data_IF_028105607280
#
_entry.id   IF_028105607280
#
_cell.length_a   1.000
_cell.length_b   1.000
_cell.length_c   1.000
_cell.angle_alpha   90.00
_cell.angle_beta   90.00
_cell.angle_gamma   90.00
#
_symmetry.space_group_name_H-M   'P 1'
#
loop_
_entity.id
_entity.type
_entity.pdbx_description
1 polymer ?
#
# COMPACT_ATOMS: atom_id res chain seq x y z
N UNK A 1 13.21 4.90 5.16
CA UNK A 1 13.00 4.56 6.49
C UNK A 1 12.30 5.36 7.40
N UNK A 2 11.41 5.02 7.80
CA UNK A 2 10.38 6.03 9.08
C UNK A 2 11.08 5.76 10.46
N UNK A 3 11.56 6.35 10.93
CA UNK A 3 12.47 6.43 11.99
C UNK A 3 11.80 7.24 13.47
N UNK A 4 11.81 7.02 14.68
CA UNK A 4 10.84 8.43 15.79
C UNK A 4 12.22 9.33 15.66
N UNK A 5 11.55 10.29 15.57
CA UNK A 5 11.89 11.93 16.11
C UNK A 5 13.76 11.74 17.39
N UNK A 6 13.04 11.06 18.26
CA UNK A 6 13.45 10.81 19.34
C UNK A 6 15.03 9.94 19.27
N UNK A 7 14.81 9.01 18.26
CA UNK A 7 15.99 7.95 18.00
C UNK A 7 16.71 8.82 16.97
N UNK A 8 16.80 10.02 16.35
CA UNK A 8 17.96 10.56 15.34
C UNK A 8 19.02 11.22 16.16
N UNK A 9 20.67 10.83 15.46
CA UNK A 9 21.23 11.38 16.52
C UNK A 9 21.39 13.22 16.10
N UNK A 10 21.93 13.76 17.16
CA UNK A 10 21.52 15.42 17.24
C UNK A 10 22.14 16.26 16.27
N UNK A 11 23.31 15.48 15.94
CA UNK A 11 24.57 16.14 14.16
C UNK A 11 24.65 15.11 13.83
N UNK A 12 24.86 14.89 12.03
CA UNK A 12 25.46 14.23 11.45
C UNK A 12 24.56 13.00 11.12
N UNK A 13 23.68 13.24 11.65
CA UNK A 13 22.44 12.09 11.19
C UNK A 13 22.12 11.43 9.76
N UNK A 14 20.92 10.50 9.71
CA UNK A 14 20.88 10.02 8.31
C UNK A 14 20.47 11.13 7.64
N UNK A 15 20.59 10.63 6.42
CA UNK A 15 19.64 11.51 5.06
C UNK A 15 18.25 11.44 5.14
N UNK A 16 17.67 12.32 5.43
CA UNK A 16 16.20 12.76 5.61
C UNK A 16 15.62 13.27 4.15
N UNK A 17 14.62 12.70 3.86
CA UNK A 17 14.01 12.75 2.57
C UNK A 17 12.52 14.04 2.87
N UNK A 18 12.81 15.50 2.87
CA UNK A 18 12.85 16.40 2.19
C UNK A 18 11.85 16.97 1.15
N UNK A 19 11.03 17.92 1.55
CA UNK A 19 10.69 18.20 0.15
C UNK A 19 11.58 19.77 -0.73
N UNK A 20 11.88 19.73 -2.38
CA UNK A 20 12.50 20.20 -2.62
C UNK A 20 11.44 21.61 -2.97
N UNK A 21 12.10 22.76 -4.04
CA UNK A 21 11.06 24.06 -4.03
C UNK A 21 10.57 23.50 -5.90
N UNK A 22 10.25 21.83 -5.98
CA UNK A 22 9.33 21.89 -7.06
C UNK A 22 8.23 20.96 -6.17
N UNK A 23 8.52 20.32 -5.01
CA UNK A 23 7.38 19.51 -3.92
C UNK A 23 7.83 18.15 -4.12
N UNK A 24 9.07 17.71 -4.82
CA UNK A 24 9.52 16.23 -4.83
C UNK A 24 10.16 15.96 -3.77
N UNK A 25 9.96 14.66 -3.09
CA UNK A 25 11.29 14.47 -2.26
C UNK A 25 12.17 14.24 -2.47
N UNK A 26 13.70 14.47 -2.23
CA UNK A 26 14.89 14.68 -2.05
C UNK A 26 15.28 13.98 -0.87
N UNK A 27 16.42 13.91 -1.15
CA UNK A 27 17.70 13.42 0.34
C UNK A 27 18.16 14.86 0.60
N UNK A 28 17.93 14.91 1.52
CA UNK A 28 18.44 16.12 2.76
C UNK A 28 19.20 15.44 3.49
N UNK A 29 20.75 16.18 3.76
CA UNK A 29 20.99 15.97 4.71
C UNK A 29 21.08 16.67 6.25
N UNK A 30 21.04 16.15 7.33
CA UNK A 30 20.38 16.45 8.79
C UNK A 30 21.70 17.52 9.64
N UNK A 31 21.27 18.46 9.38
CA UNK A 31 21.90 19.52 9.46
C UNK A 31 22.45 19.50 11.46
N UNK A 32 21.00 19.63 12.39
CA UNK A 32 20.99 19.22 13.42
C UNK A 32 19.79 19.05 13.93
N UNK A 33 19.93 18.63 14.78
CA UNK A 33 18.11 18.49 15.68
C UNK A 33 18.62 18.83 17.39
N UNK A 34 17.30 19.79 17.57
CA UNK A 34 17.11 20.51 18.48
C UNK A 34 16.45 20.00 19.36
N UNK A 35 16.48 19.68 20.94
CA UNK A 35 15.19 19.43 22.05
C UNK A 35 14.82 20.62 22.86
N UNK A 36 13.86 21.05 22.55
CA UNK A 36 13.40 21.99 23.08
C UNK A 36 12.33 21.74 24.14
N UNK A 37 12.77 20.48 24.71
CA UNK A 37 11.82 20.01 26.15
C UNK A 37 10.21 20.24 25.94
N UNK A 38 9.48 19.90 26.90
CA UNK A 38 8.29 19.96 27.02
C UNK A 38 7.62 21.18 26.65
N UNK A 39 6.79 20.99 25.59
CA UNK A 39 5.87 21.90 24.78
C UNK A 39 4.15 21.56 24.65
N UNK A 40 3.46 22.75 24.76
CA UNK A 40 2.10 22.39 25.09
C UNK A 40 2.08 21.69 22.81
N UNK A 41 0.85 20.80 22.69
CA UNK A 41 0.64 20.28 21.50
C UNK A 41 -0.88 20.24 21.05
N UNK A 42 -1.20 20.15 19.97
CA UNK A 42 -2.08 20.50 19.25
C UNK A 42 -2.32 19.02 18.64
N UNK A 43 -3.61 18.47 18.47
CA UNK A 43 -3.65 17.46 17.15
C UNK A 43 -4.31 17.50 16.48
N UNK A 44 -4.38 17.75 14.81
CA UNK A 44 -5.23 18.08 13.91
C UNK A 44 -5.70 16.43 13.43
N UNK A 45 -7.07 16.67 13.45
CA UNK A 45 -7.58 15.37 13.05
C UNK A 45 -7.94 15.78 11.45
N UNK A 46 -7.11 14.83 10.45
CA UNK A 46 -8.02 15.06 9.16
C UNK A 46 -9.22 14.21 8.43
N UNK A 47 -9.29 14.79 7.64
CA UNK A 47 -10.59 14.03 7.14
C UNK A 47 -10.49 12.84 6.25
N UNK A 48 -9.38 12.15 6.50
CA UNK A 48 -9.11 10.70 6.12
C UNK A 48 -8.87 9.89 7.29
N UNK A 49 -8.74 10.56 8.59
CA UNK A 49 -8.79 9.41 9.57
C UNK A 49 -7.52 9.88 10.32
N UNK A 50 -6.67 10.38 10.03
CA UNK A 50 -5.13 10.79 10.22
C UNK A 50 -5.27 12.05 11.23
N UNK A 51 -4.09 11.54 12.09
CA UNK A 51 -3.93 12.22 13.56
C UNK A 51 -2.59 12.86 12.90
N UNK A 52 -2.40 14.03 13.02
CA UNK A 52 -0.57 14.90 13.30
C UNK A 52 -1.27 15.35 14.93
N UNK A 53 -0.14 15.03 15.48
CA UNK A 53 0.76 16.11 16.80
C UNK A 53 1.69 16.79 16.60
N UNK A 54 1.39 17.99 16.61
CA UNK A 54 2.86 18.97 16.69
C UNK A 54 2.02 20.11 17.42
N UNK A 55 3.31 21.37 17.66
CA UNK A 55 3.34 22.18 18.35
C UNK A 55 2.57 23.20 17.31
N UNK A 56 1.53 23.92 18.52
CA UNK A 56 0.53 25.49 17.67
C UNK A 56 1.39 26.04 16.51
N UNK A 57 2.75 26.35 16.79
CA UNK A 57 3.67 27.07 15.72
C UNK A 57 4.39 26.22 14.84
N UNK A 58 4.03 24.86 14.82
CA UNK A 58 4.27 23.98 13.43
C UNK A 58 3.89 24.07 12.37
N UNK A 59 4.99 24.64 11.49
CA UNK A 59 4.45 25.20 9.71
C UNK A 59 4.04 24.00 9.23
N UNK A 60 3.23 23.89 8.50
CA UNK A 60 2.44 22.96 7.71
C UNK A 60 2.16 23.32 6.59
N UNK A 61 2.62 22.61 5.29
CA UNK A 61 2.68 22.78 3.96
C UNK A 61 1.11 23.05 3.15
N UNK A 62 0.59 24.13 2.73
CA UNK A 62 -1.08 24.00 2.40
C UNK A 62 -0.93 23.44 0.86
N UNK A 63 -1.64 23.24 0.48
CA UNK A 63 -2.06 22.83 -1.08
C UNK A 63 -1.46 23.88 -2.21
N UNK A 64 -2.01 25.36 -1.66
CA UNK A 64 -1.66 26.43 -1.83
C UNK A 64 -0.05 26.55 -2.60
N UNK A 65 0.89 25.51 -1.73
CA UNK A 65 1.72 25.89 -1.25
C UNK A 65 2.82 26.62 -0.67
N UNK A 66 1.92 27.05 0.12
CA UNK A 66 2.02 28.02 1.31
C UNK A 66 2.19 26.99 2.52
N UNK A 67 3.70 27.68 3.53
CA UNK A 67 3.62 27.29 4.97
C UNK A 67 3.00 28.21 5.59
N UNK A 68 1.87 27.55 6.80
CA UNK A 68 1.03 28.01 7.61
C UNK A 68 0.93 27.67 8.53
N UNK A 69 0.92 28.20 9.74
CA UNK A 69 1.29 27.73 11.61
C UNK A 69 0.09 26.73 11.57
N UNK A 70 0.17 25.30 12.09
CA UNK A 70 -0.86 24.54 12.78
C UNK A 70 -2.17 25.28 13.10
N UNK A 71 -1.55 26.30 14.14
CA UNK A 71 -2.52 27.03 14.72
C UNK A 71 -3.11 27.83 14.04
N UNK A 72 -3.26 28.14 12.95
CA UNK A 72 -3.87 29.25 11.92
C UNK A 72 -4.40 28.81 10.83
N UNK A 73 -4.48 27.26 10.51
CA UNK A 73 -5.23 26.33 9.72
C UNK A 73 -6.38 26.73 10.13
N UNK A 74 -7.49 27.21 9.21
CA UNK A 74 -9.15 26.98 8.86
C UNK A 74 -9.81 25.91 9.06
N UNK A 75 -10.20 25.21 10.09
CA UNK A 75 -10.69 23.73 10.09
C UNK A 75 -11.91 23.71 8.64
N UNK A 76 -11.63 22.66 8.61
CA UNK A 76 -12.69 22.03 7.16
C UNK A 76 -12.50 23.16 6.19
N UNK A 77 -11.97 24.07 5.73
CA UNK A 77 -11.25 25.01 4.71
C UNK A 77 -10.19 24.66 4.24
N UNK A 78 -9.14 25.06 5.47
CA UNK A 78 -7.93 24.67 4.71
C UNK A 78 -7.28 23.16 4.13
N UNK A 79 -6.84 23.37 3.20
CA UNK A 79 -6.15 21.98 2.20
C UNK A 79 -4.62 21.95 2.70
N UNK A 80 -4.19 20.97 3.09
CA UNK A 80 -2.55 20.41 3.63
C UNK A 80 -2.39 19.44 2.95
N UNK A 81 -0.87 19.31 1.87
CA UNK A 81 -0.06 18.47 1.73
C UNK A 81 0.00 17.45 2.38
N UNK A 82 -0.38 15.79 1.71
CA UNK A 82 -0.46 15.00 2.92
C UNK A 82 0.08 14.01 2.00
N UNK A 83 1.64 13.64 2.52
CA UNK A 83 2.49 12.42 1.59
C UNK A 83 3.15 13.29 -0.23
N UNK A 84 4.46 13.86 0.49
CA UNK A 84 5.00 13.42 -0.94
C UNK A 84 5.55 12.42 -1.42
N UNK A 85 5.45 11.81 -3.08
CA UNK A 85 5.95 10.93 -3.06
C UNK A 85 7.58 10.98 -3.05
N UNK A 86 7.68 9.76 -2.19
CA UNK A 86 9.21 9.95 -2.00
C UNK A 86 9.47 8.93 -3.19
N UNK A 87 11.16 9.34 -3.99
CA UNK A 87 11.74 8.59 -4.58
C UNK A 87 12.08 7.42 -4.57
N UNK A 88 11.85 6.31 -5.17
CA UNK A 88 12.03 4.43 -4.99
C UNK A 88 13.89 4.44 -5.28
N UNK A 89 14.50 4.65 -4.12
CA UNK A 89 15.60 3.51 -3.95
C UNK A 89 15.37 2.61 -3.88
N UNK A 90 15.75 1.63 -4.93
CA UNK A 90 15.52 0.07 -5.12
C UNK A 90 16.74 -0.84 -4.45
N UNK A 91 17.79 0.09 -3.89
CA UNK A 91 18.99 -0.35 -3.35
C UNK A 91 19.16 0.77 -2.45
N UNK A 92 18.94 0.46 -1.05
CA UNK A 92 19.83 0.75 0.10
C UNK A 92 21.00 0.49 0.27
N UNK A 93 22.34 1.58 0.27
CA UNK A 93 23.45 0.76 0.90
C UNK A 93 23.65 -0.05 2.26
N UNK A 94 22.36 0.12 3.12
CA UNK A 94 21.71 -1.02 4.12
C UNK A 94 21.68 -2.12 4.00
N UNK A 95 21.16 -2.85 2.18
CA UNK A 95 20.57 -3.69 2.09
C UNK A 95 21.46 -4.78 2.34
N UNK A 96 22.92 -4.59 2.14
CA UNK A 96 24.11 -5.75 1.93
C UNK A 96 24.32 -6.25 3.41
N UNK A 97 23.92 -5.26 3.93
CA UNK A 97 24.04 -6.22 5.78
C UNK A 97 23.14 -6.71 6.47
N UNK A 98 21.81 -7.08 5.43
CA UNK A 98 20.39 -7.83 5.95
C UNK A 98 21.12 -9.08 6.24
N UNK A 99 20.60 -9.65 7.15
CA UNK A 99 20.88 -11.04 7.66
C UNK A 99 19.67 -11.38 8.58
N UNK A 100 18.71 -12.10 7.91
CA UNK A 100 17.66 -13.28 8.08
C UNK A 100 18.08 -14.17 8.60
N UNK A 101 17.90 -14.98 10.02
CA UNK A 101 18.19 -15.92 10.70
C UNK A 101 16.59 -16.70 10.84
N UNK A 102 16.50 -18.01 10.21
CA UNK A 102 15.16 -18.96 10.32
C UNK A 102 15.53 -20.42 10.68
N UNK A 103 15.73 -20.63 12.00
CA UNK A 103 16.22 -21.63 12.68
C UNK A 103 17.73 -21.65 12.23
N UNK A 104 18.04 -22.71 11.34
CA UNK A 104 19.12 -22.99 10.97
C UNK A 104 20.08 -22.57 9.74
N UNK A 105 18.79 -21.90 8.91
CA UNK A 105 18.86 -21.69 7.48
C UNK A 105 19.42 -20.03 7.83
N UNK A 106 19.91 -19.32 7.09
CA UNK A 106 20.17 -17.52 7.10
C UNK A 106 20.00 -17.25 6.05
N UNK A 107 19.67 -16.32 5.64
CA UNK A 107 19.02 -15.68 4.29
C UNK A 107 20.00 -14.17 4.60
N UNK A 108 20.11 -13.84 3.32
CA UNK A 108 21.42 -12.44 2.98
C UNK A 108 21.02 -11.62 1.75
N UNK A 109 21.50 -10.71 2.17
CA UNK A 109 21.20 -9.47 0.57
C UNK A 109 22.56 -9.72 0.39
N UNK A 110 23.85 -10.10 0.79
CA UNK A 110 25.29 -10.31 0.69
C UNK A 110 25.40 -9.96 -1.09
N UNK A 111 25.05 -10.85 -1.71
CA UNK A 111 25.23 -10.73 -3.32
C UNK A 111 24.22 -11.01 -3.52
N UNK A 112 24.26 -11.37 -5.07
CA UNK A 112 23.10 -11.51 -6.06
C UNK A 112 22.53 -13.05 -5.58
N UNK A 113 22.87 -13.93 -5.62
CA UNK A 113 22.58 -15.22 -5.17
C UNK A 113 21.65 -15.48 -4.15
N UNK A 114 22.34 -15.23 -3.16
CA UNK A 114 21.45 -14.75 -1.79
C UNK A 114 20.94 -13.95 -1.71
N UNK A 115 20.58 -12.55 -2.16
CA UNK A 115 19.34 -11.62 -2.52
C UNK A 115 18.19 -12.77 -3.20
N UNK A 116 18.59 -13.19 -4.38
CA UNK A 116 17.11 -14.31 -4.81
C UNK A 116 16.79 -15.04 -4.09
N UNK A 117 17.70 -15.98 -3.11
CA UNK A 117 17.17 -17.17 -2.60
C UNK A 117 16.48 -15.87 -1.27
N UNK A 118 17.12 -15.28 -0.69
CA UNK A 118 16.13 -14.42 0.24
C UNK A 118 14.61 -13.65 -0.29
N UNK A 119 14.26 -13.05 -1.13
CA UNK A 119 13.17 -12.66 -2.37
C UNK A 119 12.50 -14.29 -2.41
N UNK A 120 12.94 -15.24 -2.58
CA UNK A 120 12.30 -16.70 -3.19
C UNK A 120 11.89 -16.85 -1.65
N UNK A 121 12.70 -17.15 -1.01
CA UNK A 121 11.86 -17.27 0.65
C UNK A 121 10.80 -16.30 1.49
N UNK A 122 11.27 -15.17 1.01
CA UNK A 122 9.96 -13.46 1.44
C UNK A 122 8.61 -14.20 1.08
N UNK A 123 8.79 -14.39 -0.39
CA UNK A 123 7.29 -14.76 -1.22
C UNK A 123 6.48 -16.15 -1.56
N UNK A 124 7.68 -16.91 -1.37
CA UNK A 124 6.90 -18.31 -0.76
C UNK A 124 6.53 -18.18 0.81
N UNK A 125 7.10 -17.77 1.88
CA UNK A 125 6.05 -17.62 3.14
C UNK A 125 5.09 -16.71 3.06
N UNK A 126 4.95 -15.42 2.07
CA UNK A 126 3.63 -14.30 2.34
C UNK A 126 2.56 -15.31 1.71
N UNK A 127 2.58 -16.33 0.71
CA UNK A 127 1.81 -16.90 -0.32
C UNK A 127 1.50 -18.35 1.26
N UNK A 128 2.24 -19.39 1.83
CA UNK A 128 2.29 -20.06 2.86
C UNK A 128 0.86 -19.51 3.93
N UNK A 129 1.20 -17.70 4.36
CA UNK A 129 0.46 -17.53 5.27
C UNK A 129 -0.93 -17.32 4.90
N UNK A 130 -1.12 -16.73 3.49
CA UNK A 130 -2.14 -16.99 2.91
C UNK A 130 -2.66 -17.92 2.54
N UNK A 131 -2.44 -18.76 2.19
CA UNK A 131 -2.89 -20.07 1.08
C UNK A 131 -2.65 -21.60 1.10
N UNK A 132 -1.89 -21.13 2.32
CA UNK A 132 -1.10 -22.60 2.48
C UNK A 132 -1.50 -22.72 3.83
N UNK A 133 -1.02 -24.17 4.57
CA UNK A 133 -0.90 -24.63 5.93
C UNK A 133 -0.05 -24.67 6.36
N UNK A 134 0.32 -24.99 7.62
CA UNK A 134 1.29 -25.44 8.63
C UNK A 134 0.58 -26.11 9.45
N UNK A 135 0.92 -27.79 9.57
CA UNK A 135 0.02 -28.98 10.39
C UNK A 135 0.82 -28.31 11.78
N UNK A 136 0.30 -29.03 12.92
CA UNK A 136 0.76 -29.52 14.09
C UNK A 136 1.86 -30.23 13.82
N UNK A 137 1.91 -31.20 13.25
CA UNK A 137 3.10 -31.87 12.85
C UNK A 137 4.14 -31.47 12.65
N UNK A 138 4.30 -30.18 11.98
CA UNK A 138 5.30 -29.33 11.31
C UNK A 138 5.52 -29.83 9.68
N UNK A 139 4.20 -29.74 8.86
CA UNK A 139 4.15 -30.04 7.68
C UNK A 139 3.38 -28.91 7.11
N UNK A 140 4.37 -28.33 6.00
CA UNK A 140 3.51 -27.36 5.23
C UNK A 140 3.46 -27.38 3.89
N UNK A 141 1.97 -27.11 3.45
CA UNK A 141 1.74 -27.20 2.22
C UNK A 141 1.31 -26.09 1.64
N UNK A 142 1.03 -25.53 -0.04
CA UNK A 142 1.03 -24.51 -0.35
C UNK A 142 -0.24 -24.70 -1.87
N UNK A 143 -1.12 -24.30 -1.34
CA UNK A 143 -2.24 -24.96 -2.80
C UNK A 143 -2.02 -24.11 -4.09
N UNK A 144 -2.00 -24.26 -5.12
CA UNK A 144 -1.82 -23.17 -6.65
C UNK A 144 -2.95 -23.18 -7.55
N UNK A 145 -3.36 -22.58 -8.14
CA UNK A 145 -4.87 -23.05 -9.22
C UNK A 145 -3.82 -23.52 -10.78
N UNK A 146 -3.01 -22.62 -10.84
CA UNK A 146 -2.50 -23.01 -12.46
C UNK A 146 -1.11 -23.11 -12.56
N UNK A 147 -1.39 -23.69 -13.63
CA UNK A 147 0.61 -24.34 -14.27
C UNK A 147 1.75 -23.83 -13.89
N UNK A 148 1.66 -22.36 -14.63
CA UNK A 148 2.29 -21.70 -14.04
C UNK A 148 3.07 -20.91 -12.98
N UNK A 149 1.90 -20.73 -12.40
CA UNK A 149 2.08 -21.09 -10.81
C UNK A 149 2.91 -21.73 -9.64
N UNK A 150 2.81 -23.31 -10.29
CA UNK A 150 3.13 -24.34 -9.84
C UNK A 150 4.42 -24.48 -10.13
N UNK A 151 4.63 -24.33 -11.60
CA UNK A 151 6.66 -24.02 -12.08
C UNK A 151 7.05 -23.31 -11.36
N UNK A 152 6.22 -21.21 -10.93
CA UNK A 152 7.41 -20.65 -10.35
C UNK A 152 7.54 -20.93 -8.75
N UNK A 153 6.69 -21.54 -7.88
CA UNK A 153 6.75 -22.58 -6.71
C UNK A 153 7.72 -22.80 -6.71
N UNK A 154 7.67 -24.43 -7.64
CA UNK A 154 8.62 -24.96 -7.94
C UNK A 154 9.99 -24.67 -7.98
N UNK A 155 10.31 -23.80 -8.84
CA UNK A 155 11.05 -23.16 -9.26
C UNK A 155 12.03 -22.59 -7.94
N UNK A 156 11.10 -21.66 -7.01
CA UNK A 156 11.55 -21.12 -5.94
C UNK A 156 12.47 -22.02 -5.01
N UNK A 157 11.49 -22.88 -4.69
CA UNK A 157 11.36 -23.92 -3.96
C UNK A 157 12.85 -24.88 -4.02
N UNK A 158 13.37 -25.23 -5.19
CA UNK A 158 14.32 -25.49 -5.96
C UNK A 158 15.75 -24.19 -5.68
N UNK A 159 15.57 -23.46 -5.46
CA UNK A 159 16.40 -22.58 -5.34
C UNK A 159 16.96 -22.18 -4.26
N UNK A 160 16.03 -22.42 -3.04
CA UNK A 160 16.08 -22.59 -2.11
C UNK A 160 16.70 -23.47 -1.46
N UNK A 161 16.46 -24.67 -1.72
CA UNK A 161 17.24 -26.23 -1.17
C UNK A 161 17.74 -27.07 -2.15
N UNK A 162 18.17 -26.97 -3.58
CA UNK A 162 19.10 -27.44 -4.36
C UNK A 162 17.62 -28.93 -4.65
N UNK A 163 16.31 -29.22 -4.63
CA UNK A 163 15.57 -30.09 -4.70
C UNK A 163 14.33 -29.48 -5.28
N UNK A 164 14.33 -30.47 -6.33
CA UNK A 164 12.53 -29.41 -7.14
C UNK A 164 11.48 -30.92 -6.53
N UNK A 165 10.46 -30.26 -5.46
CA UNK A 165 9.60 -31.67 -4.83
C UNK A 165 8.69 -31.70 -6.12
N UNK A 166 8.17 -32.87 -5.98
CA UNK A 166 7.22 -33.45 -6.82
C UNK A 166 5.89 -32.38 -6.48
N UNK A 167 5.00 -31.60 -7.16
CA UNK A 167 3.91 -30.96 -7.22
C UNK A 167 3.69 -32.14 -7.73
N UNK A 168 2.11 -32.61 -6.67
CA UNK A 168 1.29 -32.98 -7.18
C UNK A 168 0.04 -32.50 -7.12
N UNK A 169 -1.06 -33.11 -8.45
CA UNK A 169 -2.39 -32.41 -8.45
C UNK A 169 -3.29 -32.85 -7.33
N UNK A 170 -3.46 -31.84 -6.51
CA UNK A 170 -4.80 -31.84 -5.91
C UNK A 170 -5.97 -32.14 -6.17
N UNK A 171 -6.52 -31.64 -6.97
CA UNK A 171 -7.94 -31.86 -7.81
C UNK A 171 -7.77 -31.16 -8.96
N UNK A 172 -9.13 -31.36 -10.04
CA UNK A 172 -9.16 -30.93 -11.20
C UNK A 172 -8.72 -29.20 -11.49
N UNK A 173 -8.89 -28.28 -10.34
CA UNK A 173 -8.89 -26.89 -10.05
C UNK A 173 -6.96 -26.26 -9.30
N UNK A 174 -6.48 -27.71 -8.68
CA UNK A 174 -5.56 -27.15 -7.53
C UNK A 174 -4.15 -27.93 -8.10
N UNK A 175 -3.52 -27.57 -7.67
CA UNK A 175 -1.97 -28.45 -7.43
C UNK A 175 -1.96 -28.48 -5.35
N UNK A 176 -1.35 -29.03 -5.14
CA UNK A 176 -0.91 -29.27 -3.30
C UNK A 176 0.55 -29.60 -3.73
N UNK A 177 1.48 -28.27 -3.07
CA UNK A 177 2.85 -28.71 -2.97
C UNK A 177 3.21 -28.56 -1.59
N UNK A 178 3.54 -29.55 -1.40
CA UNK A 178 4.54 -29.86 0.08
C UNK A 178 5.75 -29.33 0.11
N UNK A 179 6.40 -28.38 1.09
CA UNK A 179 7.46 -28.04 1.44
C UNK A 179 8.39 -28.32 1.95
N UNK A 180 10.05 -29.52 1.74
CA UNK A 180 10.39 -29.59 2.07
C UNK A 180 11.01 -29.40 3.53
N UNK A 181 11.40 -30.57 4.47
CA UNK A 181 11.38 -30.47 5.82
C UNK A 181 12.17 -29.35 6.35
N UNK A 182 13.37 -29.12 5.86
CA UNK A 182 14.31 -27.71 5.95
C UNK A 182 13.57 -26.41 5.64
N UNK A 183 12.69 -26.42 5.18
CA UNK A 183 12.26 -25.18 5.12
C UNK A 183 10.84 -24.95 5.59
N UNK A 184 10.48 -25.77 6.28
CA UNK A 184 9.02 -25.97 7.12
C UNK A 184 9.53 -25.69 8.51
N UNK A 185 11.23 -26.19 8.65
CA UNK A 185 11.37 -25.82 10.05
C UNK A 185 11.89 -24.15 10.18
N UNK A 186 12.40 -23.54 9.18
CA UNK A 186 13.08 -22.15 8.84
C UNK A 186 11.84 -21.76 9.09
N UNK A 187 10.78 -21.66 8.34
CA UNK A 187 9.26 -20.94 8.64
C UNK A 187 8.92 -21.16 9.57
N UNK A 188 8.87 -22.53 10.66
CA UNK A 188 8.22 -22.39 11.91
C UNK A 188 9.34 -21.95 13.04
N UNK A 189 10.13 -21.49 12.96
CA UNK A 189 11.68 -21.36 13.88
C UNK A 189 11.13 -19.55 13.52
N UNK A 190 10.37 -18.66 12.59
CA UNK A 190 10.10 -17.54 12.71
C UNK A 190 9.19 -16.79 14.06
N UNK A 191 9.25 -16.04 14.54
CA UNK A 191 8.60 -15.16 15.08
C UNK A 191 7.36 -14.81 14.51
N UNK A 192 6.73 -14.90 15.08
CA UNK A 192 4.77 -14.33 14.52
C UNK A 192 4.24 -15.77 14.09
N UNK A 193 5.10 -16.69 13.11
CA UNK A 193 4.59 -17.74 12.33
C UNK A 193 4.11 -18.74 13.33
N UNK A 194 3.01 -19.22 12.71
CA UNK A 194 2.41 -20.25 13.62
C UNK A 194 1.79 -21.50 13.16
N UNK A 195 1.80 -22.31 14.14
CA UNK A 195 1.06 -24.28 12.92
C UNK A 195 0.06 -24.06 14.06
N UNK A 196 -0.93 -25.06 13.16
CA UNK A 196 -1.96 -25.53 13.03
C UNK A 196 -3.18 -24.57 12.45
N UNK A 197 -4.01 -24.71 12.83
CA UNK A 197 -5.64 -24.20 12.07
C UNK A 197 -5.51 -22.66 12.59
N UNK A 198 -5.63 -21.89 11.42
CA UNK A 198 -5.35 -20.53 11.50
C UNK A 198 -6.49 -19.69 11.43
N UNK A 199 -7.59 -20.50 11.37
CA UNK A 199 -8.81 -19.99 12.34
C UNK A 199 -9.12 -20.04 13.46
N UNK A 200 -8.18 -20.51 13.88
CA UNK A 200 -8.23 -20.93 15.78
C UNK A 200 -7.12 -20.53 16.35
N UNK A 201 -6.97 -19.18 15.84
CA UNK A 201 -5.52 -18.51 16.48
C UNK A 201 -5.23 -17.15 15.70
N UNK A 202 -5.22 -16.13 16.94
CA UNK A 202 -5.08 -14.95 16.23
C UNK A 202 -4.03 -14.53 15.03
N UNK A 203 -4.43 -13.90 13.94
CA UNK A 203 -3.46 -13.63 13.03
C UNK A 203 -2.60 -12.71 13.62
N UNK A 204 -1.00 -12.99 13.04
CA UNK A 204 -0.09 -12.35 13.14
C UNK A 204 0.98 -12.33 11.59
N UNK A 205 1.68 -11.19 11.88
CA UNK A 205 2.64 -10.96 10.55
C UNK A 205 3.74 -11.85 10.97
N UNK A 206 4.86 -12.55 10.40
CA UNK A 206 6.32 -12.67 11.04
C UNK A 206 6.99 -11.55 11.56
N UNK A 207 7.51 -11.50 12.46
CA UNK A 207 8.34 -10.53 13.34
C UNK A 207 8.95 -9.24 12.43
N UNK A 208 10.06 -10.19 11.37
CA UNK A 208 11.18 -9.65 10.80
C UNK A 208 10.74 -8.78 9.50
N UNK A 209 9.09 -8.82 9.05
CA UNK A 209 8.76 -7.92 7.98
C UNK A 209 8.91 -6.69 8.57
N UNK A 210 8.39 -6.76 10.23
CA UNK A 210 7.88 -5.32 11.01
C UNK A 210 9.31 -4.86 11.25
N UNK A 211 10.07 -5.44 10.97
CA UNK A 211 11.73 -4.50 11.75
C UNK A 211 11.77 -3.53 10.71
N UNK A 212 12.12 -2.52 11.37
CA UNK A 212 12.48 -1.42 10.45
C UNK A 212 13.61 -1.43 9.53
N UNK A 213 14.43 -2.44 9.88
CA UNK A 213 16.19 -2.60 9.09
C UNK A 213 15.28 -4.05 7.81
N UNK A 214 14.55 -4.42 7.84
CA UNK A 214 13.75 -5.24 7.00
C UNK A 214 13.92 -4.44 5.48
N UNK A 215 14.22 -4.90 4.47
CA UNK A 215 14.89 -4.44 3.03
C UNK A 215 13.61 -4.49 2.39
N UNK A 216 13.33 -3.11 1.53
CA UNK A 216 12.19 -2.79 1.26
C UNK A 216 11.94 -4.06 -0.06
N UNK A 217 12.50 -4.77 -0.94
CA UNK A 217 12.52 -5.62 -1.70
C UNK A 217 11.90 -6.83 -1.13
N UNK A 218 12.54 -7.34 0.19
CA UNK A 218 11.93 -8.38 1.07
C UNK A 218 10.70 -8.10 1.32
N UNK A 219 9.81 -7.05 1.71
CA UNK A 219 8.78 -7.10 2.14
C UNK A 219 7.85 -6.91 1.03
N UNK A 220 8.25 -6.40 -0.64
CA UNK A 220 7.54 -6.21 -1.70
C UNK A 220 6.98 -7.97 -1.92
N UNK A 221 8.18 -8.91 -1.97
CA UNK A 221 8.21 -9.93 -2.32
C UNK A 221 7.08 -10.69 -1.17
N UNK A 222 7.19 -10.92 -0.33
CA UNK A 222 6.50 -10.87 0.95
C UNK A 222 5.08 -10.96 0.68
N UNK A 223 4.86 -9.37 0.75
CA UNK A 223 3.14 -9.28 0.35
C UNK A 223 2.97 -9.39 -0.95
N UNK A 224 3.52 -9.49 -1.94
CA UNK A 224 3.26 -10.19 -3.04
C UNK A 224 2.75 -11.64 -3.14
N UNK A 225 3.45 -12.21 -2.24
CA UNK A 225 2.78 -13.94 -1.91
C UNK A 225 1.62 -13.58 -1.45
N UNK A 226 1.66 -12.90 -0.22
CA UNK A 226 0.56 -12.56 0.92
C UNK A 226 -0.79 -12.38 0.17
N UNK A 227 -0.54 -11.10 -1.23
CA UNK A 227 -1.81 -11.23 -2.11
C UNK A 227 -1.99 -11.41 -3.12
N UNK A 228 -1.01 -12.49 -3.29
CA UNK A 228 -0.99 -13.70 -4.53
C UNK A 228 -2.23 -15.11 -3.71
N UNK A 229 -2.28 -15.08 -2.33
CA UNK A 229 -3.44 -15.95 -1.96
C UNK A 229 -4.48 -15.31 -1.36
N UNK A 230 -4.78 -14.38 -0.27
CA UNK A 230 -5.93 -14.11 -0.44
C UNK A 230 -6.25 -12.63 -0.25
N UNK A 231 -5.32 -11.88 -0.80
CA UNK A 231 -5.73 -10.74 -1.92
C UNK A 231 -6.60 -10.83 -3.57
N UNK A 232 -7.31 -9.80 -3.40
CA UNK A 232 -8.34 -9.72 -4.22
C UNK A 232 -7.83 -8.66 -5.43
N UNK A 233 -7.70 -9.22 -6.95
CA UNK A 233 -7.15 -8.78 -7.97
C UNK A 233 -8.54 -7.31 -8.26
N UNK A 234 -7.78 -6.71 -8.93
CA UNK A 234 -8.87 -5.60 -9.05
C UNK A 234 -9.84 -6.07 -10.09
N UNK A 235 -11.44 -5.26 -10.08
CA UNK A 235 -12.18 -5.79 -10.30
C UNK A 235 -13.16 -4.34 -11.04
N UNK A 236 -14.01 -4.83 -12.04
CA UNK A 236 -14.86 -4.26 -12.51
C UNK A 236 -16.29 -4.07 -12.16
N UNK A 237 -16.72 -2.84 -11.51
CA UNK A 237 -18.04 -3.12 -10.98
C UNK A 237 -18.79 -2.10 -11.97
N UNK A 238 -19.93 -2.58 -11.90
CA UNK A 238 -21.04 -1.74 -12.65
C UNK A 238 -22.34 -1.70 -11.76
N UNK A 239 -22.75 0.07 -12.40
CA UNK A 239 -23.49 0.48 -11.82
C UNK A 239 -24.67 0.71 -12.63
N UNK A 240 -25.79 0.99 -11.75
CA UNK A 240 -27.27 1.60 -12.34
C UNK A 240 -27.45 0.41 -13.25
N UNK A 241 -29.20 0.57 -13.52
CA UNK A 241 -30.04 -0.71 -13.84
C UNK A 241 -30.09 -0.82 -15.49
N UNK A 242 -29.05 -0.05 -16.35
CA UNK A 242 -28.40 -0.30 -17.50
C UNK A 242 -26.86 -0.94 -17.63
N UNK A 243 -26.07 -0.96 -16.68
CA UNK A 243 -24.70 -1.35 -16.64
C UNK A 243 -24.18 0.10 -17.23
N UNK A 244 -24.63 1.57 -16.95
CA UNK A 244 -24.22 2.59 -17.85
C UNK A 244 -22.75 3.43 -17.09
N UNK A 245 -22.45 2.89 -15.80
CA UNK A 245 -21.36 3.13 -15.32
C UNK A 245 -20.55 2.56 -14.96
N UNK A 246 -19.64 2.44 -14.95
CA UNK A 246 -18.13 1.33 -14.48
C UNK A 246 -17.26 1.93 -13.98
N UNK A 247 -17.01 1.65 -12.84
CA UNK A 247 -15.44 1.83 -12.21
C UNK A 247 -14.38 0.40 -11.80
N UNK A 248 -13.15 0.97 -11.77
CA UNK A 248 -12.12 -0.31 -11.52
C UNK A 248 -12.06 -0.42 -9.99
N UNK A 249 -12.45 -1.04 -9.51
CA UNK A 249 -11.94 -1.40 -7.86
C UNK A 249 -10.65 -1.94 -7.68
N UNK A 250 -9.79 -1.12 -7.05
CA UNK A 250 -8.61 -1.12 -7.04
C UNK A 250 -8.35 -2.73 -5.97
N UNK A 251 -6.85 -3.03 -5.50
CA UNK A 251 -6.56 -4.63 -5.27
C UNK A 251 -7.73 -4.51 -3.60
N UNK A 252 -7.90 -5.62 -2.87
CA UNK A 252 -8.41 -5.52 -1.69
C UNK A 252 -7.81 -6.70 -1.09
N UNK A 253 -6.98 -6.83 0.32
CA UNK A 253 -6.75 -7.94 1.43
C UNK A 253 -8.09 -8.43 2.14
N UNK A 254 -8.72 -9.26 2.69
CA UNK A 254 -9.61 -9.92 3.24
C UNK A 254 -9.08 -11.33 3.76
N UNK A 255 -9.78 -11.03 5.64
CA UNK A 255 -9.56 -12.10 6.35
C UNK A 255 -10.83 -12.64 7.23
N UNK A 256 -11.24 -13.55 7.36
CA UNK A 256 -12.41 -14.23 7.88
C UNK A 256 -11.46 -14.66 9.51
N UNK A 257 -12.36 -14.04 10.29
CA UNK A 257 -11.75 -14.28 11.99
C UNK A 257 -13.19 -13.92 12.44
N UNK A 258 -12.94 -15.60 13.67
CA UNK A 258 -13.61 -15.39 14.64
C UNK A 258 -13.78 -14.63 15.48
N UNK A 259 -14.96 -14.29 15.98
CA UNK A 259 -15.33 -12.76 17.25
C UNK A 259 -14.02 -12.52 18.29
N UNK A 260 -13.65 -13.18 19.08
CA UNK A 260 -12.69 -13.66 19.78
C UNK A 260 -10.80 -12.91 18.81
N UNK A 261 -10.58 -12.92 17.53
CA UNK A 261 -9.64 -12.77 16.59
C UNK A 261 -10.11 -11.24 15.96
N UNK A 262 -10.85 -10.90 16.14
CA UNK A 262 -11.47 -9.36 15.59
C UNK A 262 -10.52 -8.56 15.50
N UNK A 263 -10.21 -8.15 16.39
CA UNK A 263 -9.36 -7.19 17.06
C UNK A 263 -7.73 -7.53 16.60
N UNK A 264 -7.21 -8.65 16.56
CA UNK A 264 -5.47 -8.59 16.21
C UNK A 264 -5.94 -9.17 14.89
N UNK A 265 -6.95 -9.48 14.33
CA UNK A 265 -6.92 -9.35 12.31
C UNK A 265 -6.72 -8.01 12.36
N UNK A 266 -7.69 -6.71 12.70
CA UNK A 266 -7.22 -5.31 12.44
C UNK A 266 -6.24 -5.31 12.81
N UNK A 267 -5.63 -5.42 13.75
CA UNK A 267 -3.95 -4.90 13.92
C UNK A 267 -3.24 -5.37 12.79
N UNK A 268 -3.04 -6.68 12.76
CA UNK A 268 -2.55 -7.20 10.96
C UNK A 268 -2.95 -6.70 9.84
N UNK A 269 -4.18 -5.97 9.67
CA UNK A 269 -4.49 -5.32 8.33
C UNK A 269 -3.83 -4.19 8.23
N UNK A 270 -3.66 -3.67 9.29
CA UNK A 270 -3.35 -2.01 10.29
C UNK A 270 -1.73 -2.08 9.82
N UNK A 271 -0.83 -3.12 10.28
CA UNK A 271 0.43 -3.40 10.18
C UNK A 271 0.81 -3.64 8.22
N UNK A 272 0.04 -4.76 7.63
CA UNK A 272 -0.19 -4.60 6.25
C UNK A 272 -0.18 -3.07 5.48
N UNK A 273 -0.92 -2.20 5.97
CA UNK A 273 -1.34 -0.81 5.79
C UNK A 273 0.11 -0.30 6.05
N UNK A 274 1.11 -0.13 6.72
CA UNK A 274 2.60 0.37 7.50
C UNK A 274 3.18 -0.09 6.43
N UNK A 275 3.37 -1.62 5.90
CA UNK A 275 4.17 -2.24 4.91
C UNK A 275 3.90 -1.81 3.59
N UNK A 276 2.76 -1.49 2.90
CA UNK A 276 2.49 -1.22 1.97
C UNK A 276 2.91 0.51 1.47
N UNK A 277 2.72 1.32 2.97
CA UNK A 277 3.70 2.61 2.55
C UNK A 277 4.66 2.74 2.63
N UNK A 278 5.69 1.44 3.07
CA UNK A 278 7.27 1.44 3.13
C UNK A 278 7.48 0.68 2.40
N UNK A 279 6.73 0.37 1.23
CA UNK A 279 6.93 -0.41 0.12
C UNK A 279 6.80 1.04 -1.23
N UNK A 280 6.51 2.18 -0.64
CA UNK A 280 5.64 3.52 -1.42
C UNK A 280 4.29 3.29 -2.05
N UNK A 281 3.81 2.15 -1.87
CA UNK A 281 2.48 1.96 -2.40
C UNK A 281 1.51 3.46 -1.88
N UNK A 282 0.46 3.64 -2.45
CA UNK A 282 -0.45 4.67 -1.73
C UNK A 282 -1.47 4.14 -1.03
N UNK A 283 -0.96 3.68 -0.19
CA UNK A 283 -2.03 2.92 1.15
C UNK A 283 -2.61 4.32 2.33
N UNK A 284 -2.31 5.28 2.09
CA UNK A 284 -2.75 6.26 3.21
C UNK A 284 -4.16 6.53 2.89
N UNK A 285 -5.09 6.31 3.81
CA UNK A 285 -6.88 6.25 3.53
C UNK A 285 -7.21 5.08 3.36
N UNK A 286 -6.03 4.18 3.18
CA UNK A 286 -6.57 2.76 3.52
C UNK A 286 -7.84 2.46 4.95
N UNK A 287 -9.26 1.76 4.05
CA UNK A 287 -10.02 1.54 5.19
C UNK A 287 -10.10 0.16 5.52
N UNK A 288 -9.87 -0.43 6.98
CA UNK A 288 -10.50 -1.75 7.04
C UNK A 288 -11.84 -2.00 7.58
N UNK A 289 -12.73 -2.78 6.35
CA UNK A 289 -14.15 -2.43 7.02
C UNK A 289 -14.30 -4.02 7.04
N UNK A 290 -15.46 -4.02 8.10
CA UNK A 290 -16.10 -5.16 8.65
C UNK A 290 -17.33 -5.40 7.81
N UNK A 291 -17.25 -6.95 7.94
CA UNK A 291 -18.63 -7.33 6.89
C UNK A 291 -19.16 -8.51 8.01
N UNK A 292 -20.37 -9.15 8.17
CA UNK A 292 -21.31 -10.10 8.83
C UNK A 292 -20.78 -10.92 7.52
N UNK A 293 -20.03 -12.21 7.98
CA UNK A 293 -19.87 -13.27 6.81
C UNK A 293 -21.49 -13.78 6.52
N UNK A 294 -22.22 -13.60 5.61
CA UNK A 294 -23.24 -14.46 5.45
C UNK A 294 -22.46 -15.78 4.72
N UNK A 295 -21.96 -16.58 5.27
CA UNK A 295 -21.90 -17.94 4.90
C UNK A 295 -22.67 -18.50 5.29
N UNK A 296 -23.78 -19.05 3.84
CA UNK A 296 -24.66 -19.73 3.73
C UNK A 296 -23.85 -21.03 3.81
N UNK A 297 -24.68 -21.98 5.01
CA UNK A 297 -24.79 -22.60 5.27
C UNK A 297 -23.76 -24.13 3.87
N UNK A 298 -23.81 -23.82 3.09
CA UNK A 298 -23.72 -24.85 1.75
C UNK A 298 -22.54 -24.74 0.99
N UNK A 299 -21.48 -24.40 1.17
CA UNK A 299 -20.24 -24.48 0.25
C UNK A 299 -18.75 -25.19 1.14
N UNK A 300 -19.17 -24.90 2.22
CA UNK A 300 -17.90 -26.25 3.08
C UNK A 300 -18.68 -26.84 3.97
N UNK A 301 -18.05 -28.79 3.97
CA UNK A 301 -18.51 -29.43 4.98
C UNK A 301 -18.90 -29.27 6.08
N UNK A 302 -19.57 -30.09 6.98
CA UNK A 302 -20.12 -30.25 8.25
C UNK A 302 -18.73 -30.21 9.66
N UNK A 303 -16.91 -29.95 8.68
CA UNK A 303 -16.02 -30.14 9.39
C UNK A 303 -15.69 -28.80 9.88
N UNK A 304 -16.25 -27.74 10.08
CA UNK A 304 -16.05 -26.71 11.04
C UNK A 304 -16.83 -26.39 11.34
N UNK A 305 -16.51 -25.76 12.76
CA UNK A 305 -17.17 -25.52 13.91
C UNK A 305 -18.42 -24.80 13.81
N UNK A 306 -18.63 -24.20 12.61
CA UNK A 306 -19.94 -23.72 12.39
C UNK A 306 -20.11 -22.54 13.07
N UNK A 307 -19.58 -21.58 13.99
CA UNK A 307 -19.64 -20.42 14.60
C UNK A 307 -19.53 -19.03 14.13
N UNK A 308 -19.92 -17.92 13.99
CA UNK A 308 -20.03 -16.63 13.59
C UNK A 308 -18.70 -16.59 13.44
N UNK A 309 -19.03 -15.97 11.50
CA UNK A 309 -17.09 -15.31 10.85
C UNK A 309 -17.46 -14.10 10.74
N UNK A 310 -16.69 -13.13 11.10
CA UNK A 310 -16.86 -11.93 10.70
C UNK A 310 -15.37 -11.63 9.57
N UNK A 311 -15.83 -11.14 8.51
CA UNK A 311 -15.04 -9.90 7.39
C UNK A 311 -14.36 -9.21 7.94
N UNK A 312 -13.05 -9.15 7.61
CA UNK A 312 -12.36 -7.56 7.27
C UNK A 312 -11.70 -7.70 6.52
N UNK A 313 -11.54 -6.62 5.72
CA UNK A 313 -11.22 -5.87 4.55
C UNK A 313 -10.98 -4.86 4.08
N UNK A 314 -9.65 -4.85 3.77
CA UNK A 314 -8.45 -3.80 3.89
C UNK A 314 -9.12 -3.47 2.36
N UNK A 315 -9.32 -2.42 1.59
CA UNK A 315 -9.75 -1.79 0.73
C UNK A 315 -8.48 -0.40 0.54
N UNK A 316 -8.09 -0.98 -0.71
CA UNK A 316 -6.92 0.72 -1.17
C UNK A 316 -7.70 1.59 -1.40
N UNK A 317 -6.94 2.88 -1.64
CA UNK A 317 -7.81 3.75 -1.84
C UNK A 317 -7.89 3.84 -3.68
N UNK A 318 -6.60 3.56 -4.19
CA UNK A 318 -5.91 3.62 -5.50
C UNK A 318 -5.36 2.04 -5.86
N UNK A 319 -4.72 1.82 -6.99
CA UNK A 319 -4.39 0.43 -7.40
C UNK A 319 -2.99 0.33 -8.06
N UNK A 320 -3.08 1.52 -8.57
CA UNK A 320 -1.67 1.40 -9.63
C UNK A 320 -0.53 1.60 -9.25
N UNK A 321 -0.73 1.88 -7.70
CA UNK A 321 1.08 1.55 -7.10
C UNK A 321 1.32 0.26 -6.13
N UNK A 322 -0.11 0.06 -6.02
CA UNK A 322 0.30 -1.50 -5.64
C UNK A 322 0.50 -2.10 -6.81
N UNK A 323 -0.15 -1.86 -7.87
CA UNK A 323 0.61 -3.03 -9.41
C UNK A 323 1.53 -2.55 -9.28
N UNK A 324 2.48 -1.21 -9.38
CA UNK A 324 3.50 -1.24 -10.18
C UNK A 324 4.61 -1.86 -8.78
N UNK A 325 4.41 -1.81 -7.63
CA UNK A 325 5.44 -1.70 -6.67
C UNK A 325 5.68 -3.01 -5.92
N UNK A 326 4.29 -3.87 -5.88
CA UNK A 326 3.56 -5.32 -5.18
C UNK A 326 3.39 -6.16 -6.03
N UNK A 327 2.13 -5.93 -6.64
CA UNK A 327 1.91 -7.02 -7.32
C UNK A 327 0.85 -7.82 -7.05
N UNK A 328 1.17 -9.21 -7.38
CA UNK A 328 0.73 -10.90 -6.67
C UNK A 328 1.77 -11.64 -7.46
N UNK A 329 2.39 -12.31 -6.49
CA UNK A 329 3.00 -13.72 -6.93
C UNK A 329 2.24 -14.79 -6.75
N UNK A 330 2.59 -15.71 -7.08
CA UNK A 330 2.11 -17.52 -7.71
C UNK A 330 0.84 -17.11 -7.84
N UNK A 331 0.20 -16.51 -8.66
CA UNK A 331 -1.24 -16.16 -9.22
C UNK A 331 -1.44 -15.33 -10.49
N UNK A 332 -0.74 -15.95 -11.50
CA UNK A 332 -1.33 -15.45 -13.01
C UNK A 332 -2.27 -14.52 -13.22
N UNK A 333 -3.40 -15.18 -12.82
CA UNK A 333 -4.77 -14.57 -13.22
C UNK A 333 -4.87 -13.22 -12.61
N UNK A 334 -4.56 -13.46 -11.48
CA UNK A 334 -4.74 -11.66 -10.24
C UNK A 334 -3.98 -10.67 -11.20
N UNK A 335 -2.45 -11.49 -11.37
CA UNK A 335 -1.29 -10.69 -12.04
C UNK A 335 -1.59 -9.91 -13.08
N UNK A 336 -2.56 -11.15 -14.23
CA UNK A 336 -2.94 -10.56 -15.79
C UNK A 336 -3.91 -9.27 -15.46
N UNK A 337 -4.99 -9.77 -14.31
CA UNK A 337 -5.72 -9.14 -14.32
C UNK A 337 -5.04 -7.33 -13.65
N UNK A 338 -4.42 -7.70 -13.06
CA UNK A 338 -3.67 -6.10 -12.12
C UNK A 338 -2.96 -5.66 -13.34
N UNK A 339 -1.84 -6.23 -14.40
CA UNK A 339 -1.12 -5.66 -15.30
C UNK A 339 -2.59 -4.65 -16.32
N UNK A 340 -3.56 -5.75 -16.59
CA UNK A 340 -4.62 -4.60 -17.41
C UNK A 340 -5.11 -3.27 -16.83
N UNK A 341 -5.43 -3.60 -15.09
CA UNK A 341 -6.18 -2.28 -14.37
C UNK A 341 -5.11 -1.26 -14.53
N UNK A 342 -3.48 -1.43 -14.88
CA UNK A 342 -2.47 -0.58 -14.46
C UNK A 342 -2.64 -0.02 -15.98
N UNK A 343 -2.58 -0.60 -16.97
CA UNK A 343 -2.89 0.49 -18.20
C UNK A 343 -3.95 0.83 -18.31
N UNK A 344 -4.92 1.09 -17.62
CA UNK A 344 -6.49 1.74 -17.70
C UNK A 344 -6.23 2.73 -16.85
N UNK A 345 -5.69 2.48 -15.62
CA UNK A 345 -5.31 3.81 -14.53
C UNK A 345 -4.28 5.01 -15.06
N UNK A 346 -3.21 4.12 -15.52
CA UNK A 346 -2.31 5.17 -15.71
C UNK A 346 -2.81 5.74 -17.21
N UNK A 347 -3.33 5.29 -18.14
CA UNK A 347 -4.54 6.28 -19.40
C UNK A 347 -5.09 7.39 -18.62
N UNK A 348 -5.92 7.01 -17.68
CA UNK A 348 -6.67 8.36 -16.45
C UNK A 348 -5.70 9.01 -16.36
N UNK A 349 -5.01 9.05 -15.55
CA UNK A 349 -3.83 9.46 -15.16
C UNK A 349 -3.00 10.43 -16.05
N UNK A 350 -2.42 9.66 -17.05
CA UNK A 350 -2.25 10.78 -18.18
C UNK A 350 -3.28 11.97 -18.59
N UNK A 351 -4.47 11.06 -18.72
CA UNK A 351 -5.70 12.28 -18.71
C UNK A 351 -5.97 13.38 -18.29
N UNK A 352 -5.98 13.13 -16.35
CA UNK A 352 -6.22 13.69 -15.68
C UNK A 352 -4.99 15.00 -15.39
N UNK A 353 -3.95 14.72 -15.75
CA UNK A 353 -2.13 15.52 -15.98
C UNK A 353 -2.22 16.12 -16.93
N UNK A 354 -3.02 15.85 -18.21
CA UNK A 354 -3.06 16.80 -19.08
C UNK A 354 -4.40 17.86 -19.01
N UNK A 355 -5.33 17.33 -18.46
CA UNK A 355 -7.12 18.18 -17.65
C UNK A 355 -5.98 19.13 -16.60
N UNK A 356 -5.33 19.29 -15.71
CA UNK A 356 -4.50 20.05 -14.64
C UNK A 356 -4.24 20.95 -15.57
N UNK A 357 -3.19 20.14 -16.37
CA UNK A 357 -2.01 21.65 -17.13
C UNK A 357 -3.19 22.89 -17.92
N UNK A 358 -4.37 21.94 -18.44
CA UNK A 358 -5.18 22.79 -19.47
C UNK A 358 -5.74 23.94 -18.28
N UNK A 359 -6.45 23.14 -16.96
CA UNK A 359 -7.17 24.35 -16.72
C UNK A 359 -6.40 25.53 -15.90
N UNK A 360 -4.69 25.10 -15.54
CA UNK A 360 -3.74 26.27 -15.28
C UNK A 360 -3.46 26.85 -16.17
N UNK A 361 -3.28 26.53 -17.72
CA UNK A 361 -3.37 27.41 -18.56
C UNK A 361 -4.94 28.07 -19.19
N UNK A 362 -5.74 27.76 -19.06
CA UNK A 362 -7.01 28.95 -19.13
C UNK A 362 -7.16 29.14 -17.89
N UNK A 363 -6.32 29.41 -16.50
CA UNK A 363 -6.61 30.36 -15.66
C UNK A 363 -5.31 31.56 -16.07
N UNK A 364 -4.38 31.04 -16.38
CA UNK A 364 -3.32 32.06 -16.97
C UNK A 364 -4.30 33.24 -17.92
N UNK A 365 -4.38 32.27 -18.84
CA UNK A 365 -4.85 33.07 -20.04
C UNK A 365 -6.06 34.38 -20.00
N UNK A 366 -6.88 33.74 -18.36
CA UNK A 366 -7.62 34.60 -18.34
C UNK A 366 -7.54 35.71 -17.00
N UNK A 367 -6.76 35.11 -16.28
CA UNK A 367 -5.67 36.52 -15.67
C UNK A 367 -4.57 37.45 -16.81
N UNK A 368 -3.97 37.05 -17.52
CA UNK A 368 -3.29 37.88 -18.56
C UNK A 368 -4.64 38.30 -19.31
N UNK A 369 -5.60 38.22 -19.93
CA UNK A 369 -6.63 38.97 -20.98
C UNK A 369 -7.81 39.53 -20.26
N UNK A 370 -8.20 39.40 -18.56
CA UNK A 370 -9.52 39.65 -17.78
C UNK A 370 -10.28 38.50 -18.38
N UNK A 371 -11.79 38.74 -18.08
CA UNK A 371 -12.61 37.69 -18.02
C UNK A 371 -12.92 37.70 -19.45
N UNK A 372 -12.69 36.48 -20.35
CA UNK A 372 -13.07 36.24 -21.57
C UNK A 372 -13.98 34.97 -21.79
N UNK A 373 -14.67 35.39 -22.85
CA UNK A 373 -15.52 34.49 -22.91
C UNK A 373 -15.36 33.04 -23.61
N UNK A 374 -15.84 32.21 -22.87
CA UNK A 374 -15.38 31.00 -23.24
C UNK A 374 -14.71 30.44 -24.73
N UNK A 375 -15.51 31.03 -25.57
CA UNK A 375 -15.31 31.07 -26.93
C UNK A 375 -13.91 31.65 -27.67
N UNK A 376 -13.71 32.93 -26.94
CA UNK A 376 -12.57 33.74 -27.28
C UNK A 376 -10.95 32.94 -26.10
N UNK A 377 -11.51 32.27 -25.13
CA UNK A 377 -10.40 31.77 -24.45
C UNK A 377 -10.17 29.94 -25.06
N UNK A 378 -11.03 29.93 -26.12
CA UNK A 378 -10.78 28.42 -26.60
C UNK A 378 -10.12 28.90 -28.26
N UNK A 379 -10.22 30.31 -28.81
CA UNK A 379 -9.66 30.79 -29.84
C UNK A 379 -8.06 30.74 -29.64
N UNK A 380 -8.12 31.45 -28.09
CA UNK A 380 -6.96 31.97 -27.74
C UNK A 380 -5.97 30.75 -27.77
N UNK A 381 -5.93 29.25 -27.17
CA UNK A 381 -5.86 28.35 -26.47
C UNK A 381 -5.37 27.30 -27.66
N UNK A 382 -6.57 27.44 -28.39
CA UNK A 382 -6.00 26.77 -29.99
C UNK A 382 -5.31 27.26 -30.62
N UNK A 383 -4.52 28.19 -30.23
CA UNK A 383 -3.03 28.80 -31.10
C UNK A 383 -1.99 28.09 -30.70
N UNK A 384 -1.88 27.98 -29.09
CA UNK A 384 -0.87 27.49 -28.67
C UNK A 384 -0.65 26.02 -28.17
N UNK A 385 -2.20 25.07 -28.61
CA UNK A 385 -1.98 23.62 -28.36
C UNK A 385 -2.12 22.71 -29.10
N UNK A 386 -1.25 21.72 -29.23
CA UNK A 386 -1.32 20.80 -30.49
C UNK A 386 -2.97 20.49 -30.52
N UNK A 387 -3.03 19.30 -31.98
CA UNK A 387 -4.15 18.56 -32.21
C UNK A 387 -4.57 18.16 -31.66
N UNK A 388 -3.97 16.98 -30.64
CA UNK A 388 -4.13 16.63 -29.45
C UNK A 388 -5.06 16.99 -28.10
N UNK A 389 -4.47 18.06 -28.07
CA UNK A 389 -4.88 18.57 -26.72
C UNK A 389 -6.13 19.37 -27.28
N UNK A 390 -5.99 20.25 -28.29
CA UNK A 390 -7.28 21.09 -28.75
C UNK A 390 -8.43 20.17 -28.85
N UNK A 391 -8.11 18.94 -28.86
CA UNK A 391 -9.18 17.78 -29.08
C UNK A 391 -9.95 17.32 -27.66
N UNK A 392 -8.97 17.49 -27.02
CA UNK A 392 -9.37 17.14 -25.28
C UNK A 392 -10.28 18.93 -24.61
N UNK A 393 -10.12 19.92 -25.47
CA UNK A 393 -10.71 21.00 -25.32
C UNK A 393 -12.15 21.30 -24.51
N UNK A 394 -12.97 20.57 -25.29
CA UNK A 394 -14.76 20.36 -24.88
C UNK A 394 -14.79 19.62 -23.50
N UNK A 395 -13.78 19.14 -23.13
CA UNK A 395 -13.94 18.38 -21.90
C UNK A 395 -13.32 19.57 -20.39
N UNK A 396 -13.01 20.26 -21.16
CA UNK A 396 -12.60 21.29 -19.74
C UNK A 396 -13.56 22.09 -19.09
N UNK A 397 -14.49 22.53 -20.23
CA UNK A 397 -15.94 23.39 -19.86
C UNK A 397 -16.47 22.62 -18.14
N UNK A 398 -16.07 20.97 -18.10
CA UNK A 398 -16.53 20.71 -17.54
C UNK A 398 -15.70 20.48 -15.71
N UNK A 399 -14.53 21.09 -15.66
CA UNK A 399 -13.54 21.80 -15.02
C UNK A 399 -14.37 22.52 -13.82
N UNK A 400 -15.52 23.45 -13.90
CA UNK A 400 -16.49 24.22 -13.39
C UNK A 400 -17.66 23.27 -12.42
N UNK A 401 -16.98 22.11 -11.96
CA UNK A 401 -18.00 21.63 -10.92
C UNK A 401 -18.81 20.62 -11.07
N UNK A 402 -19.40 20.54 -12.68
CA UNK A 402 -20.74 19.62 -13.14
C UNK A 402 -20.72 18.53 -13.32
N UNK A 403 -18.70 18.20 -13.77
CA UNK A 403 -18.75 16.62 -14.27
C UNK A 403 -18.29 15.96 -13.05
N UNK A 404 -18.75 14.71 -13.23
CA UNK A 404 -18.87 13.05 -12.53
C UNK A 404 -17.48 12.66 -12.35
N UNK A 405 -17.31 12.68 -13.59
CA UNK A 405 -15.95 12.14 -13.98
C UNK A 405 -14.74 13.25 -13.54
N UNK A 406 -14.87 14.40 -13.49
CA UNK A 406 -13.56 15.51 -13.09
C UNK A 406 -13.46 15.39 -11.77
N UNK A 407 -13.62 14.66 -10.58
CA UNK A 407 -13.26 14.86 -9.51
C UNK A 407 -11.85 14.11 -10.14
N UNK A 408 -11.09 14.84 -10.12
CA UNK A 408 -9.43 15.23 -10.26
C UNK A 408 -9.02 14.46 -9.13
N UNK A 409 -8.59 12.92 -9.09
CA UNK A 409 -7.61 12.44 -8.08
C UNK A 409 -6.50 12.74 -7.44
N UNK A 410 -6.07 13.66 -7.88
CA UNK A 410 -4.10 14.37 -8.04
C UNK A 410 -4.06 15.14 -6.75
N UNK A 411 -5.05 16.06 -6.79
CA UNK A 411 -5.18 17.19 -5.90
C UNK A 411 -5.54 16.67 -4.76
N UNK A 412 -6.86 15.98 -4.58
CA UNK A 412 -7.53 15.87 -3.41
C UNK A 412 -7.28 14.43 -3.00
N UNK A 413 -6.53 13.44 -3.32
CA UNK A 413 -5.32 12.68 -3.13
C UNK A 413 -4.01 13.30 -2.32
N UNK A 414 -3.21 14.32 -2.56
CA UNK A 414 -2.40 14.90 -2.16
C UNK A 414 -3.03 16.42 -1.34
N UNK A 415 -3.70 16.39 -0.81
CA UNK A 415 -4.34 17.46 0.07
C UNK A 415 -5.19 16.57 0.71
N UNK A 416 -5.35 17.31 1.95
CA UNK A 416 -6.20 16.99 3.15
C UNK A 416 -6.79 17.87 4.07
N UNK A 417 -7.89 17.87 4.25
CA UNK A 417 -8.87 18.95 5.05
C UNK A 417 -8.46 18.75 6.58
N UNK A 418 -7.33 19.21 7.50
CA UNK A 418 -7.59 19.07 8.66
C UNK A 418 -9.09 19.42 9.63
N UNK A 419 -10.33 18.95 10.11
CA UNK A 419 -11.52 18.96 10.45
C UNK A 419 -11.65 19.00 11.94
N UNK A 420 -10.42 19.03 12.73
CA UNK A 420 -10.81 18.89 14.35
C UNK A 420 -9.13 19.49 14.50
N UNK A 421 -9.37 20.18 15.53
CA UNK A 421 -8.13 20.74 16.56
C UNK A 421 -8.61 20.44 17.93
N UNK A 422 -7.73 19.52 18.49
CA UNK A 422 -7.51 19.49 20.13
C UNK A 422 -6.11 19.84 20.83
N UNK A 423 -6.60 20.17 22.07
CA UNK A 423 -5.46 20.00 22.75
C UNK A 423 -4.80 18.99 23.12
N UNK A 424 -3.64 18.57 23.47
CA UNK A 424 -3.09 17.21 23.46
C UNK A 424 -2.08 17.67 25.01
N UNK A 425 -2.45 16.88 26.01
CA UNK A 425 -1.68 16.66 27.22
C UNK A 425 -0.67 15.63 26.71
N UNK A 426 0.46 15.34 26.53
CA UNK A 426 1.35 14.06 26.41
C UNK A 426 1.84 13.75 27.64
N UNK A 427 1.39 12.33 28.30
CA UNK A 427 1.75 11.46 29.00
C UNK A 427 3.31 11.42 28.85
N UNK A 428 3.85 12.18 30.06
CA UNK A 428 5.26 12.33 30.51
C UNK A 428 6.44 10.77 29.87
N UNK A 429 7.03 11.03 29.34
CA UNK A 429 7.44 9.36 29.35
C UNK A 429 7.70 8.91 30.32
N UNK A 430 7.33 7.41 30.84
CA UNK A 430 7.89 6.43 32.09
C UNK A 430 8.86 6.25 31.91
N UNK A 431 9.68 6.77 33.01
CA UNK A 431 11.11 6.50 33.23
C UNK A 431 11.34 4.88 33.09
#
# INVERSE_FOLDING_TARGET
MARRIERLPQAGGPVLLAPDASRRLVRAAQTEMMVQGERECIALVMQDGRTLVCTPDHEILRADGRWVRADALEMGKDRVVMGLEAPLDERSADEAGYLLRAGAVEFSMADEAERQRTLAFARLLGRLLSDGSISRAGQARMNVGQALDREAVLNDIELLTGRRPAGGRYDERKWSIALPQELTQAVCALPGVRSGRRTDQAPALPAFVLDEHCPVAVIREFLGGLFGGDGHAPKLKRYGRAAQAASLEPPAYAQSAKPEFVAATRRMLEDIVQLLVRCGVKARGATVRQYPTRHAASSYPAAHDGGPRIELRLELPEGLSFVERIGFRYCVDKMMRASAAAVYWRTVDTINRQRLWMADRLEELHRLNGELSFAKTRALAAAELTARETALFPHYSLLEGQDRFTRLPSEETRACRPLHRESCDFPSPVE
#
